data_IF_529173130864
#
_entry.id   IF_529173130864
#
_cell.length_a   1.000
_cell.length_b   1.000
_cell.length_c   1.000
_cell.angle_alpha   90.00
_cell.angle_beta   90.00
_cell.angle_gamma   90.00
#
_symmetry.space_group_name_H-M   'P 1'
#
loop_
_entity.id
_entity.type
_entity.pdbx_description
1 polymer ?
#
# COMPACT_ATOMS: atom_id res chain seq x y z
N UNK A 1 32.11 8.91 28.40
CA UNK A 1 32.04 8.46 26.93
C UNK A 1 31.08 7.45 26.88
N UNK A 2 29.81 7.38 26.71
CA UNK A 2 28.54 6.30 26.36
C UNK A 2 28.83 6.29 25.03
N UNK A 3 29.90 5.57 24.15
CA UNK A 3 29.90 5.48 22.98
C UNK A 3 28.36 3.98 22.60
N UNK A 4 27.09 5.04 22.92
CA UNK A 4 25.84 3.64 22.90
C UNK A 4 25.51 3.99 21.13
N UNK A 5 26.14 4.09 19.93
CA UNK A 5 25.76 4.15 19.06
C UNK A 5 24.26 3.18 18.76
N UNK A 6 23.33 3.60 18.72
CA UNK A 6 22.06 2.97 18.68
C UNK A 6 22.39 1.86 17.41
N UNK A 7 22.17 0.92 17.50
CA UNK A 7 22.62 -0.71 16.37
C UNK A 7 21.04 -0.49 16.01
N UNK A 8 20.58 0.61 14.55
CA UNK A 8 19.46 0.37 13.95
C UNK A 8 19.32 -1.34 13.63
N UNK A 9 18.52 -2.12 14.16
CA UNK A 9 18.01 -2.98 13.50
C UNK A 9 17.67 -3.18 11.81
N UNK A 10 18.38 -3.83 10.91
CA UNK A 10 17.43 -4.31 9.53
C UNK A 10 16.18 -3.46 9.40
N UNK A 11 15.61 -3.78 10.44
CA UNK A 11 13.72 -3.70 10.25
C UNK A 11 13.50 -2.02 9.92
N UNK A 12 14.48 -1.40 11.67
CA UNK A 12 14.10 -0.34 11.81
C UNK A 12 15.03 0.31 11.11
N UNK A 13 16.04 -0.07 9.73
CA UNK A 13 16.64 0.57 8.61
C UNK A 13 15.81 0.61 7.60
N UNK A 14 15.08 -0.67 7.19
CA UNK A 14 13.91 -0.79 6.29
C UNK A 14 13.20 0.33 6.36
N UNK A 15 12.47 0.15 7.95
CA UNK A 15 11.00 1.42 7.73
C UNK A 15 11.73 2.80 8.46
N UNK A 16 12.48 3.31 8.82
CA UNK A 16 13.32 4.12 8.06
C UNK A 16 13.39 4.55 6.72
N UNK A 17 14.19 3.69 6.19
CA UNK A 17 14.29 3.32 4.86
C UNK A 17 12.52 3.85 4.17
N UNK A 18 11.67 3.27 4.32
CA UNK A 18 10.12 3.25 3.55
C UNK A 18 9.76 4.62 4.50
N UNK A 19 9.84 4.96 5.74
CA UNK A 19 9.36 6.37 6.24
C UNK A 19 10.23 7.53 5.16
N UNK A 20 11.78 7.23 4.87
CA UNK A 20 12.40 8.44 4.04
C UNK A 20 11.60 8.48 3.01
N UNK A 21 11.23 6.73 2.57
CA UNK A 21 11.06 7.17 0.83
C UNK A 21 9.82 7.60 0.87
N UNK A 22 9.05 7.18 2.01
CA UNK A 22 7.25 8.26 2.03
C UNK A 22 7.79 9.65 2.69
N UNK A 23 8.30 10.19 2.91
CA UNK A 23 8.73 11.40 3.26
C UNK A 23 9.32 12.12 2.31
N UNK A 24 10.39 11.77 1.13
CA UNK A 24 10.74 12.01 0.34
C UNK A 24 9.80 11.91 -0.97
N UNK A 25 9.04 11.08 -1.04
CA UNK A 25 7.71 10.63 -1.86
C UNK A 25 6.35 11.83 -1.43
N UNK A 26 6.07 12.36 -0.13
CA UNK A 26 5.03 13.30 0.27
C UNK A 26 6.18 14.76 0.24
N UNK A 27 7.25 15.12 0.02
CA UNK A 27 8.10 16.27 -0.21
C UNK A 27 8.11 16.10 -2.12
N UNK A 28 8.96 15.18 -2.95
CA UNK A 28 8.23 14.93 -4.23
C UNK A 28 6.72 15.26 -4.58
N UNK A 29 5.44 14.78 -3.96
CA UNK A 29 4.42 15.18 -4.24
C UNK A 29 4.41 16.76 -4.04
N UNK A 30 4.28 17.33 -2.89
CA UNK A 30 4.56 18.04 -3.11
C UNK A 30 5.47 19.51 -3.85
N UNK A 31 7.01 18.98 -4.05
CA UNK A 31 7.30 19.69 -5.10
C UNK A 31 7.09 19.23 -6.52
N UNK A 32 6.86 18.54 -7.17
CA UNK A 32 5.55 18.64 -8.38
C UNK A 32 4.65 19.04 -8.23
N UNK A 33 3.64 19.25 -7.34
CA UNK A 33 2.71 20.15 -7.05
C UNK A 33 2.74 21.56 -7.35
N UNK A 34 3.78 21.99 -6.77
CA UNK A 34 4.70 23.23 -7.16
C UNK A 34 5.66 23.47 -8.67
N UNK A 35 5.70 22.43 -8.77
CA UNK A 35 5.83 22.38 -10.24
C UNK A 35 4.90 22.50 -11.33
N UNK A 36 4.26 21.84 -10.87
CA UNK A 36 2.94 22.35 -11.86
C UNK A 36 1.82 23.59 -12.22
N UNK A 37 2.15 24.41 -10.93
CA UNK A 37 1.65 25.54 -10.76
C UNK A 37 2.69 26.21 -11.97
N UNK A 38 3.92 25.73 -12.25
CA UNK A 38 4.49 27.30 -12.78
C UNK A 38 4.73 26.65 -14.29
N UNK A 39 3.78 25.44 -14.60
CA UNK A 39 4.28 24.96 -16.39
C UNK A 39 3.11 26.43 -16.73
N UNK A 40 2.94 27.32 -17.46
CA UNK A 40 1.73 27.86 -18.11
C UNK A 40 1.42 26.75 -19.38
N UNK A 41 0.67 26.40 -19.62
CA UNK A 41 0.45 25.95 -21.34
C UNK A 41 -0.92 26.22 -21.87
N UNK A 42 -0.96 26.48 -22.80
CA UNK A 42 -2.18 27.26 -23.81
C UNK A 42 -3.92 26.88 -23.41
N UNK A 43 -4.41 28.00 -23.67
CA UNK A 43 -5.93 27.43 -23.08
C UNK A 43 -6.99 26.29 -24.43
N UNK A 44 -7.12 25.23 -23.68
CA UNK A 44 -8.02 24.18 -24.49
C UNK A 44 -9.24 25.07 -25.05
N UNK A 45 -9.61 24.57 -26.29
CA UNK A 45 -10.94 25.36 -26.96
C UNK A 45 -11.79 25.01 -26.29
N UNK A 46 -12.64 25.68 -26.33
CA UNK A 46 -14.21 26.16 -25.55
C UNK A 46 -15.39 25.95 -26.73
N UNK A 47 -16.05 25.02 -26.18
CA UNK A 47 -17.67 25.09 -27.07
C UNK A 47 -18.30 26.09 -26.19
N UNK A 48 -19.16 26.70 -26.54
CA UNK A 48 -20.48 28.00 -26.57
C UNK A 48 -21.05 28.07 -25.26
N UNK A 49 -20.47 28.69 -24.09
CA UNK A 49 -20.72 30.23 -23.49
C UNK A 49 -22.55 30.13 -23.31
N UNK A 50 -22.55 29.26 -21.87
CA UNK A 50 -23.33 30.60 -20.93
C UNK A 50 -22.48 31.31 -20.32
N UNK A 51 -22.54 33.03 -20.42
CA UNK A 51 -21.90 34.09 -20.43
C UNK A 51 -21.37 34.02 -18.78
N UNK A 52 -20.25 34.04 -18.41
CA UNK A 52 -19.62 34.06 -17.06
C UNK A 52 -20.34 35.19 -15.96
N UNK A 53 -20.70 34.23 -15.15
CA UNK A 53 -20.60 35.81 -14.15
C UNK A 53 -19.63 36.76 -13.94
N UNK A 54 -20.07 38.26 -13.80
CA UNK A 54 -18.97 38.95 -13.12
C UNK A 54 -18.30 38.71 -11.78
N UNK A 55 -16.84 38.28 -12.14
CA UNK A 55 -15.87 37.38 -11.39
C UNK A 55 -15.69 38.54 -10.14
N UNK A 56 -16.70 38.24 -8.78
CA UNK A 56 -16.53 39.39 -7.84
C UNK A 56 -14.95 38.81 -7.43
N UNK A 57 -14.48 40.10 -6.56
CA UNK A 57 -13.39 39.97 -5.98
C UNK A 57 -13.47 39.10 -4.86
N UNK A 58 -12.48 38.09 -4.29
CA UNK A 58 -12.27 37.10 -3.51
C UNK A 58 -12.73 37.99 -2.00
N UNK A 59 -13.21 38.09 -1.06
CA UNK A 59 -13.51 38.47 0.14
C UNK A 59 -12.66 37.55 1.00
N UNK A 60 -11.98 38.05 2.00
CA UNK A 60 -11.18 37.64 2.95
C UNK A 60 -11.52 37.46 4.38
N UNK A 61 -11.87 36.46 5.27
CA UNK A 61 -12.03 37.32 6.62
C UNK A 61 -10.54 35.99 7.35
N UNK A 62 -10.31 36.75 8.35
CA UNK A 62 -9.15 36.70 9.28
C UNK A 62 -9.76 36.77 10.49
N UNK A 63 -11.26 37.59 10.51
CA UNK A 63 -11.70 36.86 12.13
C UNK A 63 -11.66 35.59 12.71
N UNK A 64 -11.37 35.58 14.20
CA UNK A 64 -11.22 34.46 14.59
C UNK A 64 -12.37 33.79 14.99
N UNK A 65 -13.38 35.04 15.27
CA UNK A 65 -14.96 34.28 16.05
C UNK A 65 -15.55 33.35 15.03
N UNK A 66 -15.47 33.88 13.36
CA UNK A 66 -15.77 34.01 12.62
C UNK A 66 -15.57 32.53 12.14
N UNK A 67 -14.46 32.49 12.39
CA UNK A 67 -13.48 30.83 12.07
C UNK A 67 -13.89 29.63 13.77
N UNK A 68 -14.18 30.04 14.33
CA UNK A 68 -14.70 29.85 15.84
C UNK A 68 -15.93 29.23 15.73
N UNK A 69 -17.52 30.36 15.13
CA UNK A 69 -18.24 29.32 14.68
C UNK A 69 -18.46 28.33 14.10
N UNK A 70 -17.91 28.56 12.96
CA UNK A 70 -17.47 27.53 11.67
C UNK A 70 -16.81 26.23 12.58
N UNK A 71 -15.64 26.19 13.12
CA UNK A 71 -15.38 25.26 14.37
C UNK A 71 -16.27 24.48 15.02
N UNK A 72 -17.13 25.19 15.70
CA UNK A 72 -17.80 24.75 16.58
C UNK A 72 -19.94 24.17 15.86
N UNK A 73 -19.71 24.84 14.76
CA UNK A 73 -21.01 24.00 14.18
C UNK A 73 -22.19 24.92 15.06
N UNK A 74 -22.35 25.58 15.12
CA UNK A 74 -23.60 26.15 16.35
C UNK A 74 -24.43 27.21 14.97
N UNK A 75 -25.64 26.77 14.62
CA UNK A 75 -26.29 26.37 13.16
C UNK A 75 -26.89 27.83 13.69
N UNK A 76 -27.97 28.03 15.36
CA UNK A 76 -27.81 29.72 14.95
C UNK A 76 -26.71 31.24 14.60
N UNK A 77 -26.11 30.84 15.37
CA UNK A 77 -24.82 31.84 14.97
C UNK A 77 -24.29 32.18 13.58
N UNK A 78 -24.45 30.68 12.81
CA UNK A 78 -23.60 30.34 11.80
C UNK A 78 -25.04 31.53 10.98
N UNK A 79 -26.43 31.26 10.95
CA UNK A 79 -27.31 31.99 10.37
C UNK A 79 -27.49 33.27 10.59
N UNK A 80 -26.86 33.92 11.65
CA UNK A 80 -26.95 35.23 11.72
C UNK A 80 -25.47 36.20 11.07
N UNK A 81 -24.40 34.95 11.31
CA UNK A 81 -23.16 35.82 10.52
C UNK A 81 -23.42 35.49 8.57
N UNK A 82 -23.85 34.30 8.07
CA UNK A 82 -23.62 33.94 6.86
C UNK A 82 -25.42 34.34 6.49
N UNK A 83 -25.84 35.48 5.52
CA UNK A 83 -26.94 35.71 5.51
C UNK A 83 -27.32 35.64 4.06
N UNK A 84 -26.06 36.08 3.42
CA UNK A 84 -25.63 36.26 1.93
C UNK A 84 -24.67 35.80 1.17
N UNK A 85 -24.84 35.88 -0.30
CA UNK A 85 -23.86 35.02 -1.35
C UNK A 85 -22.71 35.45 -1.02
N UNK A 86 -22.44 36.70 -0.27
CA UNK A 86 -21.04 37.37 -0.85
C UNK A 86 -20.17 36.70 1.09
N UNK A 87 -21.02 36.43 1.97
CA UNK A 87 -20.60 36.05 2.95
C UNK A 87 -20.87 34.16 3.45
N UNK A 88 -21.79 33.60 2.29
CA UNK A 88 -21.06 31.80 2.28
C UNK A 88 -20.48 31.80 1.42
N UNK A 89 -19.65 32.42 0.60
CA UNK A 89 -18.29 32.06 -0.59
C UNK A 89 -16.95 33.50 0.39
N UNK A 90 -16.37 33.69 1.47
CA UNK A 90 -15.79 33.96 1.95
C UNK A 90 -14.47 33.42 1.91
N UNK A 91 -13.34 33.19 1.91
CA UNK A 91 -12.62 32.97 1.89
C UNK A 91 -11.79 33.42 3.25
N UNK A 92 -11.98 31.71 4.55
CA UNK A 92 -10.96 31.91 5.56
C UNK A 92 -9.69 31.75 5.55
N UNK A 93 -8.75 32.85 5.83
CA UNK A 93 -7.45 32.90 6.14
C UNK A 93 -6.79 32.37 7.35
N UNK A 94 -6.43 31.35 7.69
CA UNK A 94 -5.81 31.29 8.69
C UNK A 94 -4.24 31.29 8.77
N UNK A 95 -3.51 32.14 9.46
CA UNK A 95 -2.83 31.65 9.70
C UNK A 95 -1.89 31.25 10.77
N UNK A 96 -0.85 30.25 10.37
CA UNK A 96 -0.05 29.70 11.54
C UNK A 96 1.19 29.85 11.14
N UNK A 97 2.62 29.82 12.20
CA UNK A 97 3.62 30.05 12.57
C UNK A 97 4.58 28.73 12.21
N UNK A 98 5.06 28.29 11.59
CA UNK A 98 5.54 26.88 11.39
C UNK A 98 7.41 27.42 11.31
N UNK A 99 7.96 26.68 12.04
CA UNK A 99 8.90 26.74 12.10
C UNK A 99 10.10 25.95 10.75
N UNK A 100 10.66 26.97 10.15
CA UNK A 100 11.71 26.40 8.84
C UNK A 100 12.94 26.41 9.23
N UNK A 101 13.80 25.35 8.72
CA UNK A 101 15.55 25.81 8.77
C UNK A 101 15.86 26.33 7.87
N UNK A 102 16.32 27.49 8.15
CA UNK A 102 16.59 28.55 7.27
C UNK A 102 18.58 27.68 7.11
N UNK A 103 18.62 27.38 6.33
CA UNK A 103 20.41 26.79 5.87
C UNK A 103 21.47 28.00 6.03
N UNK A 104 20.81 29.19 5.40
CA UNK A 104 21.43 30.22 5.16
C UNK A 104 21.69 30.67 6.56
N UNK A 105 20.75 30.73 6.97
CA UNK A 105 21.07 31.32 8.71
C UNK A 105 21.81 30.14 9.73
N UNK A 106 21.58 29.23 9.35
CA UNK A 106 22.24 28.09 10.38
C UNK A 106 21.43 28.01 11.23
N UNK A 107 19.76 28.22 11.42
CA UNK A 107 18.74 28.59 12.77
C UNK A 107 17.19 28.34 11.61
N UNK A 108 16.23 28.14 13.18
CA UNK A 108 15.02 27.90 12.92
C UNK A 108 14.49 29.17 12.96
N UNK A 109 13.96 29.18 11.64
CA UNK A 109 12.64 30.44 11.70
C UNK A 109 11.43 30.55 11.56
N UNK A 110 10.85 31.21 12.43
CA UNK A 110 9.25 31.12 12.64
C UNK A 110 8.95 31.89 11.04
N UNK A 111 8.15 30.99 10.33
CA UNK A 111 7.62 31.35 9.02
C UNK A 111 6.10 31.40 9.12
N UNK A 112 5.21 32.62 9.10
CA UNK A 112 3.94 32.60 8.44
C UNK A 112 3.70 31.62 7.40
N UNK A 113 2.82 30.84 7.76
CA UNK A 113 1.92 29.71 6.61
C UNK A 113 0.39 30.35 6.12
N UNK A 114 -0.15 30.84 5.68
CA UNK A 114 -1.39 31.31 4.96
C UNK A 114 -2.43 30.15 4.49
N UNK A 115 -3.48 29.55 5.28
CA UNK A 115 -3.96 28.68 4.54
C UNK A 115 -5.47 29.49 4.64
N UNK A 116 -6.01 29.05 3.26
CA UNK A 116 -7.25 29.28 2.60
C UNK A 116 -8.56 28.21 2.58
N UNK A 117 -9.78 28.22 3.52
CA UNK A 117 -10.76 28.19 3.35
C UNK A 117 -11.83 28.28 3.03
N UNK A 118 -12.44 27.52 2.53
CA UNK A 118 -14.37 27.88 2.47
C UNK A 118 -15.44 27.41 3.75
N UNK A 119 -15.86 28.42 4.18
CA UNK A 119 -16.97 28.13 5.12
C UNK A 119 -17.86 26.53 4.80
N UNK A 120 -18.12 26.43 3.64
CA UNK A 120 -18.63 25.28 3.30
C UNK A 120 -17.76 23.65 3.82
N UNK A 121 -16.29 24.05 3.29
CA UNK A 121 -15.46 22.93 3.72
C UNK A 121 -15.41 22.67 4.90
N UNK A 122 -15.43 23.92 5.68
CA UNK A 122 -15.09 23.71 7.34
C UNK A 122 -16.10 23.04 7.93
N UNK A 123 -17.74 23.16 8.08
CA UNK A 123 -18.97 22.46 8.16
C UNK A 123 -18.84 21.47 7.42
N UNK A 124 -18.42 21.26 6.39
CA UNK A 124 -19.17 19.83 5.47
C UNK A 124 -17.55 18.58 6.24
N UNK A 125 -16.38 19.12 5.99
CA UNK A 125 -15.51 17.67 6.94
C UNK A 125 -15.98 17.95 8.43
N UNK A 126 -16.56 18.23 9.09
CA UNK A 126 -17.49 18.48 10.94
C UNK A 126 -18.14 17.52 10.61
N UNK A 127 -19.14 17.43 9.47
CA UNK A 127 -20.60 16.62 9.11
C UNK A 127 -21.69 17.51 10.09
N UNK A 128 -21.57 19.09 9.84
CA UNK A 128 -22.35 19.69 10.08
C UNK A 128 -23.58 19.76 9.35
N UNK A 129 -24.40 18.74 8.77
CA UNK A 129 -25.21 18.79 7.77
C UNK A 129 -26.21 19.87 7.85
N UNK A 130 -26.61 20.34 8.58
CA UNK A 130 -27.61 21.95 8.89
C UNK A 130 -27.11 22.68 8.59
N UNK A 131 -25.89 22.59 8.99
CA UNK A 131 -24.77 24.10 8.55
C UNK A 131 -24.23 24.13 7.34
N UNK A 132 -24.09 22.93 6.33
CA UNK A 132 -24.05 22.88 5.11
C UNK A 132 -25.11 22.81 4.47
N UNK A 133 -26.29 22.83 4.61
CA UNK A 133 -28.04 22.63 3.81
C UNK A 133 -28.12 24.66 3.91
N UNK A 134 -27.81 25.23 5.19
CA UNK A 134 -28.12 26.99 5.12
C UNK A 134 -26.89 27.58 4.19
N UNK A 135 -25.62 27.25 4.30
CA UNK A 135 -24.89 27.83 3.68
C UNK A 135 -25.22 27.42 1.95
N UNK A 136 -25.29 26.29 1.48
CA UNK A 136 -25.72 26.11 0.20
C UNK A 136 -27.02 27.33 -0.03
N UNK A 137 -27.82 27.15 0.84
CA UNK A 137 -28.78 27.69 0.35
C UNK A 137 -29.10 29.12 0.55
N UNK A 138 -27.80 29.71 0.98
CA UNK A 138 -27.54 31.60 0.71
C UNK A 138 -26.79 31.33 -0.12
N UNK A 139 -26.12 30.72 -1.41
CA UNK A 139 -25.42 30.72 -2.33
C UNK A 139 -24.21 30.63 -2.69
N UNK A 140 -23.43 29.78 -1.52
CA UNK A 140 -22.18 28.86 -1.24
C UNK A 140 -22.08 27.87 -2.61
N UNK A 141 -21.08 28.37 -2.89
CA UNK A 141 -20.59 27.76 -4.16
C UNK A 141 -19.94 26.15 -4.04
N UNK A 142 -20.71 25.24 -4.83
CA UNK A 142 -20.84 23.70 -3.94
C UNK A 142 -19.49 23.44 -4.28
N UNK A 143 -18.71 23.64 -5.43
CA UNK A 143 -17.52 22.81 -6.07
C UNK A 143 -16.85 24.01 -5.69
N UNK A 144 -16.42 25.10 -5.03
CA UNK A 144 -15.16 26.10 -5.20
C UNK A 144 -14.13 24.94 -4.19
N UNK A 145 -12.82 25.47 -5.30
CA UNK A 145 -11.66 24.29 -4.84
C UNK A 145 -10.86 25.38 -3.64
N UNK A 146 -11.56 26.15 -2.94
CA UNK A 146 -10.25 27.08 -2.06
C UNK A 146 -9.44 26.19 -1.00
N UNK A 147 -7.94 27.10 -1.09
CA UNK A 147 -6.78 26.15 -0.40
C UNK A 147 -6.86 24.27 -0.71
N UNK A 148 -7.33 24.03 -2.66
CA UNK A 148 -7.05 22.47 -3.35
C UNK A 148 -7.99 22.14 -2.81
N UNK A 149 -8.73 22.40 -2.40
CA UNK A 149 -9.82 20.98 -2.29
C UNK A 149 -11.19 21.78 -1.66
N UNK A 150 -12.32 21.05 -2.88
CA UNK A 150 -13.81 21.12 -2.22
C UNK A 150 -14.39 20.74 -1.01
N UNK A 151 -15.65 21.13 -0.65
CA UNK A 151 -16.37 20.88 0.26
C UNK A 151 -16.74 19.09 0.27
N UNK A 152 -17.07 18.43 -0.80
CA UNK A 152 -17.25 17.14 -0.75
C UNK A 152 -15.81 16.44 -0.93
N UNK A 153 -14.52 16.79 -1.44
CA UNK A 153 -13.55 16.01 -0.56
C UNK A 153 -13.41 15.72 0.63
N UNK A 154 -13.48 16.35 1.61
CA UNK A 154 -13.44 17.21 3.10
C UNK A 154 -14.25 15.90 3.60
N UNK A 155 -15.88 15.95 3.00
CA UNK A 155 -16.60 15.14 3.04
C UNK A 155 -16.07 13.92 3.43
N UNK A 156 -15.46 13.20 2.70
CA UNK A 156 -14.60 11.78 1.87
C UNK A 156 -13.68 11.53 3.18
N UNK A 157 -12.90 12.57 3.08
CA UNK A 157 -11.89 12.37 4.10
C UNK A 157 -12.33 11.85 5.67
N UNK A 158 -13.05 13.06 5.74
CA UNK A 158 -13.78 13.07 7.05
C UNK A 158 -15.28 11.98 7.62
N UNK A 159 -15.27 10.89 6.74
CA UNK A 159 -16.61 9.97 6.35
C UNK A 159 -17.62 10.61 6.81
N UNK A 160 -17.90 11.95 6.36
CA UNK A 160 -19.40 12.52 6.30
C UNK A 160 -20.02 12.16 5.20
N UNK A 161 -20.85 11.04 5.03
CA UNK A 161 -21.81 10.19 4.15
C UNK A 161 -22.57 11.35 4.47
N UNK A 162 -23.42 11.97 5.27
CA UNK A 162 -24.72 12.56 5.03
C UNK A 162 -24.30 13.89 4.51
N UNK A 163 -23.36 14.92 4.96
CA UNK A 163 -23.01 15.53 4.15
C UNK A 163 -22.34 15.56 2.46
N UNK A 164 -21.41 14.44 2.40
CA UNK A 164 -21.75 14.12 1.07
C UNK A 164 -22.47 14.34 0.59
N UNK A 165 -23.37 13.27 0.72
CA UNK A 165 -24.88 13.18 -0.06
C UNK A 165 -25.99 14.25 -0.13
N UNK A 166 -25.85 15.44 0.85
CA UNK A 166 -26.26 16.37 0.71
C UNK A 166 -25.68 17.49 -0.44
N UNK A 167 -24.67 17.82 -0.57
CA UNK A 167 -23.59 18.53 -1.37
C UNK A 167 -24.12 17.25 -2.91
N UNK A 168 -23.97 16.39 -2.82
CA UNK A 168 -24.63 15.42 -4.48
C UNK A 168 -25.61 16.18 -4.99
N UNK A 169 -26.83 15.96 -3.76
CA UNK A 169 -28.03 15.99 -4.15
C UNK A 169 -28.00 17.71 -4.26
N UNK A 170 -27.00 18.62 -4.31
CA UNK A 170 -27.49 20.28 -4.57
C UNK A 170 -26.19 20.38 -5.46
N UNK A 171 -26.15 19.22 -6.29
CA UNK A 171 -25.35 19.46 -7.84
C UNK A 171 -23.65 19.23 -7.32
N UNK A 172 -23.05 19.21 -6.20
CA UNK A 172 -21.72 18.75 -6.40
C UNK A 172 -20.84 18.02 -7.27
N UNK A 173 -20.09 18.55 -8.86
CA UNK A 173 -19.35 17.42 -8.83
C UNK A 173 -18.58 16.23 -8.63
N UNK A 174 -19.15 14.82 -8.64
CA UNK A 174 -18.90 13.62 -8.08
C UNK A 174 -17.37 13.64 -8.30
N UNK A 175 -16.79 14.13 -9.71
CA UNK A 175 -15.59 14.17 -10.21
C UNK A 175 -14.64 15.31 -9.86
N UNK A 176 -15.04 16.24 -8.75
CA UNK A 176 -14.33 17.44 -8.78
C UNK A 176 -12.97 17.22 -8.25
N UNK A 177 -11.66 17.73 -8.85
CA UNK A 177 -10.14 17.39 -8.45
C UNK A 177 -9.95 18.33 -7.74
N UNK A 178 -9.20 18.01 -6.87
CA UNK A 178 -8.45 18.83 -5.86
C UNK A 178 -7.33 19.29 -6.76
N UNK A 179 -6.68 20.43 -6.14
CA UNK A 179 -4.85 21.03 -6.57
C UNK A 179 -3.89 19.69 -7.16
N UNK A 180 -4.08 18.52 -5.99
CA UNK A 180 -3.45 17.61 -6.33
C UNK A 180 -3.72 16.67 -7.86
N UNK A 181 -5.21 16.64 -8.45
CA UNK A 181 -5.89 16.08 -9.18
C UNK A 181 -6.28 14.53 -8.64
N UNK A 182 -6.73 14.88 -7.53
CA UNK A 182 -7.66 13.54 -6.59
C UNK A 182 -8.81 13.88 -6.90
N UNK A 183 -9.59 13.08 -7.16
CA UNK A 183 -11.01 13.38 -7.04
C UNK A 183 -11.77 12.08 -6.19
N UNK A 184 -12.82 12.78 -5.55
CA UNK A 184 -13.49 12.36 -4.26
C UNK A 184 -13.37 10.62 -3.77
N UNK A 185 -13.53 10.14 -4.98
CA UNK A 185 -13.48 8.97 -4.74
C UNK A 185 -12.02 7.93 -4.33
N UNK A 186 -11.13 8.80 -4.84
CA UNK A 186 -9.61 8.50 -4.33
C UNK A 186 -9.47 9.09 -2.58
N UNK A 187 -10.34 9.45 -1.97
CA UNK A 187 -9.98 10.08 -0.84
C UNK A 187 -10.92 8.71 0.07
N UNK A 188 -11.77 8.16 -0.43
CA UNK A 188 -12.12 7.20 0.24
C UNK A 188 -11.19 5.89 0.67
N UNK A 189 -10.30 6.17 1.90
CA UNK A 189 -9.38 5.23 2.00
C UNK A 189 -9.69 4.52 3.59
N UNK A 190 -10.94 4.40 4.29
CA UNK A 190 -10.63 3.90 4.92
C UNK A 190 -12.39 3.13 4.99
N UNK A 191 -12.11 1.98 6.01
CA UNK A 191 -13.90 1.17 5.71
C UNK A 191 -14.77 1.96 5.88
N UNK A 192 -14.70 2.57 7.17
CA UNK A 192 -16.38 4.06 7.15
C UNK A 192 -16.32 4.78 6.34
N UNK A 193 -15.48 5.19 5.15
CA UNK A 193 -15.97 5.54 4.06
C UNK A 193 -16.51 4.99 3.16
N UNK A 194 -17.30 3.89 3.14
CA UNK A 194 -17.75 2.90 2.10
C UNK A 194 -18.86 3.41 1.47
N UNK A 195 -19.99 4.23 2.51
CA UNK A 195 -21.03 5.22 2.01
C UNK A 195 -20.77 6.13 1.52
N UNK A 196 -19.52 7.11 1.67
CA UNK A 196 -19.63 8.13 0.75
C UNK A 196 -18.77 7.29 -0.96
N UNK A 197 -18.52 6.39 -0.47
CA UNK A 197 -18.16 5.65 -1.73
C UNK A 197 -19.21 5.16 -2.89
N UNK A 198 -20.36 4.62 -2.29
CA UNK A 198 -21.53 4.47 -2.56
C UNK A 198 -21.96 5.81 -3.62
N UNK A 199 -22.52 6.61 -2.86
CA UNK A 199 -23.05 8.13 -2.74
C UNK A 199 -22.48 8.21 -3.78
N UNK A 200 -21.10 8.51 -4.11
CA UNK A 200 -20.26 9.11 -5.21
C UNK A 200 -20.69 8.31 -6.74
N UNK A 201 -20.82 6.78 -6.39
CA UNK A 201 -20.90 5.96 -7.83
C UNK A 201 -22.36 6.28 -8.20
N UNK A 202 -23.58 6.50 -7.10
CA UNK A 202 -24.42 6.57 -7.46
C UNK A 202 -25.20 8.20 -7.77
N UNK A 203 -24.35 9.21 -7.65
CA UNK A 203 -23.74 10.04 -8.12
C UNK A 203 -23.06 10.43 -9.72
N UNK A 204 -22.60 9.55 -10.55
CA UNK A 204 -21.90 9.53 -11.47
C UNK A 204 -20.76 9.84 -11.09
N UNK A 205 -19.97 9.64 -10.03
CA UNK A 205 -18.41 9.08 -9.93
C UNK A 205 -18.04 8.57 -10.83
N UNK A 206 -16.74 8.91 -11.94
CA UNK A 206 -15.98 7.86 -13.06
C UNK A 206 -14.70 6.84 -11.83
N UNK A 207 -15.20 5.26 -11.80
CA UNK A 207 -14.86 4.46 -11.12
C UNK A 207 -12.79 4.66 -11.44
N UNK A 208 -12.71 4.78 -13.02
CA UNK A 208 -12.09 4.71 -13.36
C UNK A 208 -11.15 6.04 -13.95
N UNK A 209 -11.37 6.77 -13.42
CA UNK A 209 -10.96 8.51 -13.19
C UNK A 209 -9.70 8.37 -12.57
N UNK A 210 -8.70 8.49 -13.31
CA UNK A 210 -6.92 8.55 -12.96
C UNK A 210 -6.84 9.76 -12.08
N UNK A 211 -5.91 9.84 -11.42
CA UNK A 211 -5.10 10.57 -10.76
C UNK A 211 -4.51 11.43 -12.01
N UNK A 212 -4.34 12.91 -12.09
CA UNK A 212 -3.06 13.67 -12.89
C UNK A 212 -1.90 13.03 -13.19
N UNK A 213 -1.13 12.96 -11.99
CA UNK A 213 0.16 13.23 -11.49
C UNK A 213 0.86 11.44 -11.50
N UNK A 214 -0.50 10.56 -11.12
CA UNK A 214 0.38 9.14 -11.29
C UNK A 214 -0.29 8.03 -11.53
N UNK A 215 -1.85 8.83 -12.00
CA UNK A 215 -2.64 7.55 -13.16
C UNK A 215 -2.79 6.24 -11.95
N UNK A 216 -2.89 6.96 -10.81
CA UNK A 216 -3.33 5.96 -9.95
C UNK A 216 -4.92 6.16 -9.80
N UNK A 217 -5.90 4.72 -10.01
CA UNK A 217 -7.48 4.76 -9.92
C UNK A 217 -7.40 4.79 -8.59
N UNK A 218 -9.15 5.08 -8.59
CA UNK A 218 -9.56 4.52 -7.08
C UNK A 218 -9.64 2.77 -6.46
N UNK A 219 -9.68 2.10 -7.33
CA UNK A 219 -9.03 0.55 -7.09
C UNK A 219 -7.64 0.45 -6.43
N UNK A 220 -7.03 1.26 -7.29
CA UNK A 220 -5.69 0.91 -6.68
C UNK A 220 -5.62 1.82 -5.06
N UNK A 221 -6.40 2.90 -4.82
CA UNK A 221 -5.82 3.13 -3.80
C UNK A 221 -6.65 2.12 -2.65
N UNK A 222 -7.98 1.80 -2.57
CA UNK A 222 -8.79 0.60 -1.59
C UNK A 222 -7.79 -0.70 -2.10
N UNK A 223 -6.76 -0.96 -2.96
CA UNK A 223 -6.65 -2.11 -2.58
C UNK A 223 -5.09 -1.93 -1.88
N UNK A 224 -4.49 -0.74 -1.99
CA UNK A 224 -3.38 -0.35 -1.12
C UNK A 224 -3.69 -0.61 0.25
N UNK A 225 -4.99 0.23 0.65
CA UNK A 225 -5.68 -0.08 1.83
C UNK A 225 -5.91 -0.94 2.60
N UNK A 226 -6.36 -2.24 1.47
CA UNK A 226 -6.72 -3.52 2.06
C UNK A 226 -8.00 -3.67 2.08
N UNK A 227 -9.15 -2.40 1.43
CA UNK A 227 -10.96 -2.04 1.90
C UNK A 227 -11.30 -3.11 0.39
N UNK A 228 -11.72 -4.83 1.01
CA UNK A 228 -12.13 -5.62 0.19
C UNK A 228 -13.52 -5.17 -0.25
N UNK A 229 -14.68 -3.93 0.61
CA UNK A 229 -15.68 -3.73 0.17
C UNK A 229 -16.21 -2.58 -0.95
N UNK A 230 -14.69 -1.65 -0.54
CA UNK A 230 -14.92 -0.51 -1.84
C UNK A 230 -13.92 -1.63 -3.25
N UNK A 231 -13.05 -2.52 -3.38
CA UNK A 231 -13.04 -3.38 -3.98
C UNK A 231 -14.20 -3.79 -4.56
N UNK A 232 -14.81 -4.54 -3.95
CA UNK A 232 -16.08 -4.81 -4.63
C UNK A 232 -16.76 -4.25 -5.12
N UNK A 233 -17.13 -2.97 -4.77
CA UNK A 233 -17.76 -1.55 -5.13
C UNK A 233 -17.66 -1.40 -6.48
N UNK A 234 -16.13 -1.31 -6.24
CA UNK A 234 -15.67 -0.47 -7.45
C UNK A 234 -15.78 -1.55 -8.79
N UNK A 235 -15.23 -2.95 -8.64
CA UNK A 235 -15.51 -4.07 -9.97
C UNK A 235 -17.03 -3.77 -9.95
N UNK A 236 -18.10 -3.46 -9.08
CA UNK A 236 -19.64 -3.52 -9.38
C UNK A 236 -19.66 -2.98 -10.16
N UNK A 237 -19.18 -1.44 -10.06
CA UNK A 237 -18.90 -0.40 -11.35
C UNK A 237 -18.08 -0.43 -12.16
N UNK A 238 -17.73 -1.49 -12.71
CA UNK A 238 -16.64 -1.99 -13.95
C UNK A 238 -15.34 -1.24 -13.61
N UNK A 239 -14.64 -1.24 -12.27
CA UNK A 239 -13.34 -0.78 -12.37
C UNK A 239 -12.36 -1.75 -13.10
N UNK A 240 -11.58 -1.40 -14.09
CA UNK A 240 -10.50 -2.20 -15.20
C UNK A 240 -9.48 -2.28 -13.58
N UNK A 241 -9.10 -3.84 -13.77
CA UNK A 241 -7.98 -4.95 -13.38
C UNK A 241 -6.59 -4.54 -14.00
N UNK A 242 -6.79 -4.05 -15.07
CA UNK A 242 -5.17 -3.96 -16.27
C UNK A 242 -5.01 -2.73 -15.97
N UNK A 243 -5.11 -1.61 -15.56
CA UNK A 243 -5.28 -0.02 -15.36
C UNK A 243 -3.39 -0.15 -14.79
N UNK A 244 -2.88 0.18 -15.46
CA UNK A 244 -1.50 0.59 -14.81
C UNK A 244 -1.18 2.00 -13.89
N UNK A 245 -0.47 2.19 -13.28
CA UNK A 245 0.03 3.51 -12.66
C UNK A 245 1.08 3.69 -13.25
N UNK A 246 1.11 4.95 -12.42
CA UNK A 246 3.00 5.59 -13.52
C UNK A 246 4.07 4.64 -13.15
N UNK A 247 3.90 4.16 -12.07
CA UNK A 247 4.69 3.56 -11.72
C UNK A 247 4.91 1.60 -12.18
N UNK A 248 4.02 1.34 -13.04
CA UNK A 248 3.23 0.22 -14.27
C UNK A 248 2.94 -0.67 -12.83
N UNK A 249 2.05 -0.19 -11.65
CA UNK A 249 1.40 -1.51 -10.94
C UNK A 249 -0.07 -1.40 -11.04
N UNK A 250 -0.24 -2.62 -10.98
CA UNK A 250 -1.67 -2.72 -10.85
C UNK A 250 -2.51 -2.88 -9.47
N UNK A 251 -3.89 -2.81 -9.76
CA UNK A 251 -4.65 -2.78 -8.19
C UNK A 251 -4.20 -3.81 -7.08
N UNK A 252 -3.85 -5.38 -8.17
CA UNK A 252 -2.85 -6.11 -7.47
C UNK A 252 -1.50 -6.04 -6.77
N UNK A 253 -0.79 -5.52 -7.61
CA UNK A 253 0.69 -5.19 -7.30
C UNK A 253 0.67 -4.14 -5.87
N UNK A 254 -0.23 -3.46 -6.05
CA UNK A 254 -0.97 -2.46 -4.53
C UNK A 254 -1.11 -2.98 -3.57
N UNK A 255 -2.12 -4.06 -3.42
CA UNK A 255 -2.63 -5.01 -2.52
C UNK A 255 -1.46 -5.68 -1.88
N UNK A 256 -0.74 -6.54 -2.67
CA UNK A 256 0.55 -7.48 -1.88
C UNK A 256 1.70 -5.89 -1.55
N UNK A 257 1.61 -4.75 -2.39
CA UNK A 257 2.85 -3.95 -1.77
C UNK A 257 2.51 -3.42 -0.21
N UNK A 258 0.99 -3.39 -0.36
CA UNK A 258 0.58 -2.62 0.93
C UNK A 258 0.76 -4.02 2.45
N UNK A 259 0.86 -5.12 2.05
CA UNK A 259 0.48 -5.91 2.87
C UNK A 259 1.82 -6.62 4.25
N UNK A 260 2.68 -4.81 4.32
CA UNK A 260 3.94 -4.57 5.11
C UNK A 260 3.70 -5.57 6.13
N UNK A 261 2.62 -5.61 7.18
CA UNK A 261 2.46 -5.45 8.94
C UNK A 261 1.79 -6.52 8.89
N UNK A 262 2.23 -7.90 9.35
CA UNK A 262 1.19 -9.09 9.46
C UNK A 262 0.08 -9.08 10.16
N UNK A 263 0.00 -8.15 11.45
CA UNK A 263 -1.49 -7.55 11.91
C UNK A 263 -2.05 -7.64 10.78
N UNK A 264 -2.74 -7.02 9.62
CA UNK A 264 -3.20 -6.36 8.80
C UNK A 264 -3.36 -7.69 7.48
N UNK A 265 -2.11 -8.63 7.82
CA UNK A 265 -2.43 -9.91 6.48
C UNK A 265 -3.91 -9.98 5.93
N UNK A 266 -4.86 -10.28 6.82
CA UNK A 266 -6.05 -10.86 6.82
C UNK A 266 -6.83 -9.93 5.62
N UNK A 267 -7.10 -8.57 5.54
CA UNK A 267 -7.79 -8.04 4.66
C UNK A 267 -6.92 -7.47 3.16
N UNK A 268 -5.69 -7.79 3.18
CA UNK A 268 -4.98 -8.30 1.61
C UNK A 268 -5.01 -9.16 1.34
N UNK A 269 -4.89 -10.33 2.42
CA UNK A 269 -5.63 -11.66 1.46
C UNK A 269 -7.09 -11.74 0.77
N UNK A 270 -8.20 -10.96 1.22
CA UNK A 270 -9.41 -10.81 0.76
C UNK A 270 -9.52 -9.79 -0.52
N UNK A 271 -8.36 -9.18 -0.31
CA UNK A 271 -8.69 -8.07 -1.38
C UNK A 271 -8.11 -8.97 -2.64
N UNK A 272 -6.69 -9.55 -2.44
CA UNK A 272 -6.34 -10.33 -3.51
C UNK A 272 -6.71 -11.34 -4.23
N UNK A 273 -7.13 -12.31 -3.23
CA UNK A 273 -8.44 -12.89 -3.58
C UNK A 273 -9.40 -12.31 -4.24
N UNK A 274 -10.26 -11.40 -4.41
CA UNK A 274 -11.52 -11.10 -5.13
C UNK A 274 -10.66 -10.58 -6.05
N UNK A 275 -9.60 -9.73 -6.35
CA UNK A 275 -8.90 -9.38 -7.46
C UNK A 275 -8.46 -10.01 -8.37
N UNK A 276 -8.10 -11.68 -8.25
CA UNK A 276 -7.85 -12.65 -8.88
C UNK A 276 -9.04 -13.56 -9.10
N UNK A 277 -9.77 -13.79 -8.50
CA UNK A 277 -11.09 -14.24 -9.11
C UNK A 277 -11.92 -13.52 -9.84
N UNK A 278 -11.59 -11.83 -10.24
CA UNK A 278 -12.59 -11.04 -10.80
C UNK A 278 -11.13 -11.21 -12.01
N UNK A 279 -10.61 -12.34 -12.41
CA UNK A 279 -9.39 -12.05 -13.35
C UNK A 279 -8.59 -11.18 -13.61
N UNK A 280 -7.77 -10.52 -12.31
CA UNK A 280 -6.49 -10.09 -12.29
C UNK A 280 -4.98 -10.30 -12.73
N UNK A 281 -4.53 -10.27 -13.39
CA UNK A 281 -2.94 -10.78 -14.01
C UNK A 281 -2.05 -10.82 -12.53
N UNK A 282 -2.08 -12.47 -12.23
CA UNK A 282 -0.85 -11.93 -11.42
C UNK A 282 0.69 -12.07 -11.63
N UNK A 283 0.85 -12.19 -12.66
CA UNK A 283 2.09 -11.91 -13.16
C UNK A 283 2.34 -10.47 -13.94
N UNK A 284 1.93 -9.32 -13.69
CA UNK A 284 1.88 -8.34 -14.38
C UNK A 284 3.24 -7.40 -13.22
N UNK A 285 4.22 -7.08 -13.49
CA UNK A 285 4.95 -6.14 -12.72
C UNK A 285 4.74 -4.94 -12.59
N UNK A 286 5.01 -4.65 -11.33
CA UNK A 286 4.82 -3.40 -11.00
C UNK A 286 5.94 -2.31 -10.70
N UNK A 287 5.79 -1.72 -9.71
CA UNK A 287 7.54 -0.51 -9.45
C UNK A 287 8.87 -1.89 -9.45
N UNK A 288 9.91 -0.91 -10.14
CA UNK A 288 11.02 -2.06 -10.39
C UNK A 288 11.03 -3.02 -10.79
N UNK A 289 10.21 -3.64 -11.64
CA UNK A 289 9.05 -4.77 -12.15
C UNK A 289 9.37 -6.16 -10.93
N UNK A 290 8.70 -5.07 -9.90
CA UNK A 290 8.53 -6.38 -8.98
C UNK A 290 6.18 -7.02 -8.92
N UNK A 291 6.59 -8.44 -9.36
CA UNK A 291 5.28 -8.89 -9.78
C UNK A 291 4.47 -8.80 -7.96
N UNK A 292 3.72 -9.02 -8.00
CA UNK A 292 2.74 -9.28 -6.96
C UNK A 292 3.72 -10.35 -5.69
N UNK A 293 3.93 -11.30 -6.15
CA UNK A 293 4.64 -12.48 -5.78
C UNK A 293 5.63 -11.93 -5.07
N UNK A 294 6.73 -11.08 -5.58
CA UNK A 294 8.23 -10.58 -4.79
C UNK A 294 7.33 -9.77 -3.65
N UNK A 295 6.09 -8.61 -4.31
CA UNK A 295 5.88 -8.40 -2.87
C UNK A 295 5.48 -8.95 -1.48
N UNK A 296 4.61 -9.99 -2.04
CA UNK A 296 4.18 -11.03 -1.09
C UNK A 296 5.38 -12.00 -0.25
N UNK A 297 6.11 -12.07 -1.25
CA UNK A 297 7.75 -12.93 -0.29
C UNK A 297 8.05 -12.04 0.41
N UNK A 298 8.71 -10.84 -0.04
CA UNK A 298 9.38 -9.78 1.05
C UNK A 298 8.42 -9.47 1.53
N UNK A 299 7.25 -9.37 1.91
CA UNK A 299 6.63 -8.73 3.50
C UNK A 299 6.23 -10.22 3.96
N UNK A 300 6.33 -11.71 3.58
CA UNK A 300 6.35 -13.06 4.34
C UNK A 300 4.90 -12.75 5.17
N UNK A 301 4.36 -12.87 3.89
CA UNK A 301 2.81 -13.68 3.68
C UNK A 301 2.40 -14.74 3.18
N UNK A 302 2.71 -15.95 3.84
CA UNK A 302 2.42 -17.08 3.45
C UNK A 302 0.83 -17.26 2.84
N UNK A 303 -0.01 -17.03 3.28
CA UNK A 303 -0.85 -17.14 2.69
C UNK A 303 -1.35 -16.49 1.22
N UNK A 304 -0.59 -15.39 0.91
CA UNK A 304 -0.96 -14.08 0.17
C UNK A 304 -0.05 -15.06 -1.43
N UNK A 305 0.61 -15.56 -0.61
CA UNK A 305 2.12 -16.47 -1.53
C UNK A 305 1.41 -17.57 -2.18
N UNK A 306 1.05 -18.51 -1.32
CA UNK A 306 0.12 -19.29 -1.74
C UNK A 306 -1.05 -18.89 -2.57
N UNK A 307 -1.83 -17.88 -2.42
CA UNK A 307 -2.77 -17.76 -3.27
C UNK A 307 -2.34 -17.29 -4.75
N UNK A 308 -1.57 -16.33 -4.62
CA UNK A 308 -0.75 -16.15 -6.10
C UNK A 308 -0.18 -17.16 -6.46
N UNK A 309 0.32 -18.36 -6.22
CA UNK A 309 0.66 -19.19 -6.83
C UNK A 309 -0.13 -20.03 -7.56
N UNK A 310 -1.20 -20.32 -6.65
CA UNK A 310 -2.50 -21.11 -7.55
C UNK A 310 -3.16 -20.31 -8.33
N UNK A 311 -2.93 -19.01 -8.51
CA UNK A 311 -3.72 -18.52 -9.85
C UNK A 311 -2.49 -17.61 -11.07
N UNK A 312 -1.62 -18.80 -11.11
CA UNK A 312 -0.28 -18.62 -12.17
C UNK A 312 0.76 -17.61 -11.55
N UNK A 313 1.22 -17.27 -10.97
CA UNK A 313 1.82 -16.32 -10.44
C UNK A 313 3.69 -17.13 -11.07
N UNK A 314 4.54 -16.25 -11.40
CA UNK A 314 5.51 -16.74 -12.44
C UNK A 314 6.81 -17.07 -10.90
N UNK A 315 7.28 -18.04 -10.55
CA UNK A 315 7.94 -18.12 -9.23
C UNK A 315 9.51 -17.89 -10.09
N UNK A 316 10.13 -17.54 -10.65
CA UNK A 316 11.38 -17.65 -11.49
C UNK A 316 11.70 -16.57 -12.50
N UNK A 317 10.99 -15.19 -11.84
CA UNK A 317 11.24 -13.98 -12.73
C UNK A 317 11.67 -12.90 -11.71
N UNK A 318 13.15 -12.52 -12.50
CA UNK A 318 13.78 -11.73 -11.86
C UNK A 318 13.09 -10.25 -11.76
N UNK A 319 13.29 -9.31 -10.68
CA UNK A 319 13.40 -8.02 -10.43
C UNK A 319 14.35 -6.64 -11.34
N UNK A 320 14.24 -5.66 -11.56
CA UNK A 320 15.31 -4.75 -11.79
C UNK A 320 16.75 -5.19 -10.99
N UNK A 321 16.78 -5.67 -9.86
CA UNK A 321 18.23 -5.90 -8.63
C UNK A 321 18.42 -7.08 -9.00
N UNK A 322 17.58 -7.68 -10.36
CA UNK A 322 18.34 -9.40 -10.17
C UNK A 322 17.54 -10.03 -9.28
N UNK A 323 16.76 -9.84 -8.57
CA UNK A 323 16.29 -11.15 -7.50
C UNK A 323 14.77 -11.54 -7.90
N UNK A 324 14.55 -12.32 -7.18
CA UNK A 324 13.67 -13.80 -7.75
C UNK A 324 12.91 -13.35 -6.43
N UNK A 325 11.32 -13.92 -6.90
CA UNK A 325 10.60 -13.92 -5.55
C UNK A 325 11.27 -15.26 -4.35
N UNK A 326 11.96 -15.96 -4.44
CA UNK A 326 12.74 -16.66 -3.66
C UNK A 326 13.67 -16.34 -2.44
N UNK A 327 14.72 -14.98 -3.79
CA UNK A 327 15.64 -14.10 -2.64
C UNK A 327 14.89 -12.94 -2.27
N UNK A 328 13.74 -12.39 -2.09
CA UNK A 328 12.95 -11.78 -1.59
C UNK A 328 12.64 -12.47 -0.39
N UNK A 329 12.05 -13.50 -0.24
CA UNK A 329 11.49 -14.27 0.48
C UNK A 329 12.88 -14.58 1.27
N UNK A 330 13.69 -14.96 1.19
CA UNK A 330 14.95 -15.04 1.85
C UNK A 330 15.61 -13.76 2.55
N UNK A 331 15.73 -12.93 1.96
CA UNK A 331 15.98 -11.63 2.95
C UNK A 331 15.10 -11.10 3.47
N UNK A 332 13.55 -11.52 3.60
CA UNK A 332 12.51 -11.19 4.69
C UNK A 332 12.87 -11.92 5.90
N UNK A 333 13.22 -13.26 5.54
CA UNK A 333 13.24 -14.22 7.12
C UNK A 333 14.30 -13.43 8.18
N UNK A 334 15.22 -12.94 7.93
CA UNK A 334 15.37 -12.07 9.83
C UNK A 334 14.47 -10.79 9.93
N UNK A 335 13.42 -10.53 9.32
CA UNK A 335 13.14 -9.24 9.60
C UNK A 335 11.26 -9.93 10.11
N UNK A 336 11.41 -11.22 9.96
CA UNK A 336 9.73 -11.79 9.79
C UNK A 336 9.68 -13.38 10.63
N UNK A 337 10.85 -13.38 11.67
CA UNK A 337 10.86 -14.58 12.18
C UNK A 337 9.21 -15.59 12.51
N UNK A 338 8.63 -15.06 12.99
CA UNK A 338 7.18 -15.07 13.65
C UNK A 338 6.34 -15.30 12.26
N UNK A 339 6.78 -15.17 11.09
CA UNK A 339 5.90 -15.03 10.00
C UNK A 339 5.82 -16.06 8.79
N UNK A 340 6.32 -17.33 9.76
CA UNK A 340 6.52 -18.92 8.87
C UNK A 340 7.36 -18.79 7.77
N UNK A 341 8.46 -17.91 7.65
CA UNK A 341 8.75 -17.67 6.22
C UNK A 341 9.45 -19.25 6.06
N UNK A 342 9.94 -20.52 6.15
CA UNK A 342 9.61 -21.58 5.77
C UNK A 342 8.48 -22.19 5.26
N UNK A 343 7.12 -21.51 5.65
CA UNK A 343 5.99 -22.40 4.51
C UNK A 343 6.26 -21.60 3.33
N UNK A 344 7.13 -20.02 3.29
CA UNK A 344 6.74 -18.97 1.80
C UNK A 344 7.64 -19.97 1.17
N UNK A 345 9.01 -20.68 1.62
CA UNK A 345 10.45 -20.85 1.08
C UNK A 345 9.86 -22.57 0.57
N UNK A 346 9.32 -22.84 1.05
CA UNK A 346 8.69 -24.99 0.78
C UNK A 346 7.85 -24.39 -0.14
N UNK A 347 6.20 -23.31 -0.33
CA UNK A 347 5.12 -22.86 -1.27
C UNK A 347 6.15 -22.86 -2.26
N UNK A 348 7.54 -22.00 -2.64
CA UNK A 348 8.06 -21.55 -4.03
C UNK A 348 8.34 -22.56 -4.43
N UNK A 349 9.29 -23.69 -3.56
CA UNK A 349 10.17 -25.21 -4.29
C UNK A 349 9.06 -26.16 -4.52
N UNK A 350 7.84 -26.05 -4.01
CA UNK A 350 6.70 -26.85 -4.69
C UNK A 350 6.15 -26.31 -5.92
N UNK A 351 6.39 -24.87 -6.15
CA UNK A 351 6.10 -24.34 -7.79
C UNK A 351 7.26 -24.29 -8.38
N UNK A 352 8.10 -25.00 -8.07
CA UNK A 352 9.03 -24.95 -9.09
C UNK A 352 10.88 -23.70 -8.98
N UNK A 353 10.41 -22.99 -7.90
CA UNK A 353 11.19 -22.10 -7.57
C UNK A 353 12.78 -22.84 -7.68
N UNK A 354 13.66 -22.03 -8.84
CA UNK A 354 15.41 -22.37 -8.93
C UNK A 354 15.89 -22.81 -8.01
N UNK A 355 16.73 -23.49 -7.83
CA UNK A 355 17.69 -23.78 -6.67
C UNK A 355 18.60 -22.68 -6.25
N UNK A 356 18.28 -22.46 -4.82
CA UNK A 356 19.06 -21.64 -3.90
C UNK A 356 20.03 -20.62 -4.03
N UNK A 357 20.60 -19.67 -4.36
CA UNK A 357 22.17 -19.19 -4.39
C UNK A 357 22.54 -19.61 -3.44
N UNK A 358 23.70 -20.07 -2.39
CA UNK A 358 24.54 -20.74 -1.72
C UNK A 358 24.55 -19.20 -0.77
N UNK A 359 25.02 -18.10 -1.47
CA UNK A 359 25.28 -16.81 -0.38
C UNK A 359 24.19 -15.91 0.03
N UNK A 360 23.00 -16.96 -0.62
CA UNK A 360 21.35 -16.52 0.24
C UNK A 360 21.06 -17.02 1.61
N UNK A 361 22.14 -18.11 1.82
CA UNK A 361 22.01 -19.11 3.19
C UNK A 361 22.08 -17.95 4.38
N UNK A 362 23.08 -17.46 4.85
CA UNK A 362 23.41 -16.45 5.18
C UNK A 362 21.73 -15.43 5.94
N UNK A 363 20.64 -15.01 5.23
CA UNK A 363 19.35 -14.55 5.63
C UNK A 363 18.54 -15.57 6.39
N UNK A 364 18.98 -16.88 6.28
CA UNK A 364 18.38 -17.88 6.94
C UNK A 364 18.94 -18.14 8.57
N UNK A 365 20.22 -17.49 8.95
CA UNK A 365 20.88 -17.85 10.10
C UNK A 365 20.09 -18.05 11.23
N UNK A 366 19.37 -17.03 11.42
CA UNK A 366 18.32 -16.45 12.41
C UNK A 366 17.00 -17.68 12.67
N UNK A 367 16.96 -18.79 11.58
CA UNK A 367 15.62 -19.21 11.61
C UNK A 367 16.17 -20.60 10.92
N UNK A 368 16.87 -21.46 12.08
CA UNK A 368 16.82 -23.15 11.41
C UNK A 368 15.90 -23.29 10.77
N UNK A 369 14.61 -23.13 10.55
CA UNK A 369 13.35 -24.24 10.37
C UNK A 369 13.60 -23.48 8.76
N UNK A 370 13.77 -22.27 8.16
CA UNK A 370 13.68 -21.73 7.51
C UNK A 370 15.33 -22.51 6.44
N UNK A 371 16.21 -22.97 7.03
CA UNK A 371 17.34 -22.97 7.06
C UNK A 371 17.05 -24.59 6.57
N UNK A 372 16.00 -25.40 7.18
CA UNK A 372 16.25 -26.62 7.12
C UNK A 372 15.51 -26.69 6.26
N UNK A 373 14.42 -26.44 5.49
CA UNK A 373 13.98 -26.48 4.32
C UNK A 373 14.97 -26.10 3.17
N UNK A 374 15.66 -25.10 3.53
CA UNK A 374 16.64 -24.64 1.98
C UNK A 374 17.57 -25.76 2.23
N UNK A 375 17.85 -26.41 2.82
CA UNK A 375 19.28 -27.34 3.05
C UNK A 375 18.76 -28.60 2.38
N UNK A 376 17.44 -28.93 2.93
CA UNK A 376 16.66 -30.25 2.19
C UNK A 376 16.61 -29.56 0.43
N UNK A 377 16.59 -28.88 0.19
CA UNK A 377 16.02 -28.72 -1.34
C UNK A 377 17.23 -29.04 -2.26
N UNK A 378 18.32 -29.00 -1.72
CA UNK A 378 19.69 -29.21 -2.01
C UNK A 378 19.91 -31.56 -1.75
N UNK A 379 20.81 -31.69 -2.86
CA UNK A 379 21.14 -32.66 -3.00
C UNK A 379 22.35 -33.33 -2.13
N UNK A 380 23.18 -32.29 -1.96
CA UNK A 380 24.41 -32.09 -1.18
C UNK A 380 24.22 -30.40 -0.61
N UNK A 381 24.96 -30.84 0.54
CA UNK A 381 25.44 -29.34 1.45
C UNK A 381 27.33 -28.95 0.88
N UNK A 382 27.31 -28.29 0.32
CA UNK A 382 28.52 -27.96 -0.67
C UNK A 382 29.53 -27.13 0.53
N UNK A 383 28.82 -26.46 1.12
CA UNK A 383 29.83 -25.23 1.88
C UNK A 383 28.45 -24.48 2.74
N UNK A 384 29.16 -24.45 4.28
CA UNK A 384 28.55 -24.02 5.58
C UNK A 384 29.15 -22.48 5.69
N UNK A 385 29.46 -21.79 5.07
CA UNK A 385 30.52 -20.69 6.01
C UNK A 385 29.67 -19.63 6.03
N UNK A 386 28.94 -19.52 4.55
CA UNK A 386 28.48 -18.56 4.57
C UNK A 386 27.23 -18.09 6.13
N UNK A 387 26.84 -19.03 6.37
CA UNK A 387 25.78 -18.75 6.99
C UNK A 387 26.40 -19.60 8.88
N UNK A 388 27.02 -20.27 8.61
CA UNK A 388 27.72 -20.75 10.23
C UNK A 388 28.24 -19.47 10.83
N UNK A 389 29.06 -18.64 9.98
CA UNK A 389 29.22 -17.14 10.77
C UNK A 389 28.35 -16.27 10.93
N UNK A 390 27.34 -16.14 10.75
CA UNK A 390 25.79 -15.61 10.94
C UNK A 390 24.81 -15.90 11.73
N UNK A 391 25.39 -17.31 12.33
CA UNK A 391 24.12 -17.91 13.62
C UNK A 391 25.06 -17.30 14.84
N UNK A 392 24.19 -16.42 15.29
CA UNK A 392 24.36 -16.19 17.12
C UNK A 392 25.11 -17.43 17.81
N UNK A 393 25.41 -17.54 18.99
CA UNK A 393 26.30 -17.99 19.84
C UNK A 393 25.27 -18.40 20.76
N UNK A 394 23.90 -17.85 20.99
CA UNK A 394 22.55 -18.31 21.80
C UNK A 394 21.81 -18.72 20.95
N UNK A 395 21.56 -18.61 19.73
CA UNK A 395 21.28 -19.45 18.60
C UNK A 395 21.35 -21.13 18.21
N UNK A 396 22.65 -20.77 18.36
CA UNK A 396 23.45 -22.11 18.21
C UNK A 396 23.31 -23.21 19.13
N UNK A 397 23.06 -23.00 20.37
CA UNK A 397 22.90 -23.34 21.48
C UNK A 397 21.39 -24.01 21.71
N UNK A 398 20.64 -23.09 21.51
CA UNK A 398 18.99 -23.35 21.48
C UNK A 398 19.01 -24.67 20.31
N UNK A 399 19.10 -24.71 19.41
CA UNK A 399 18.93 -25.45 18.24
C UNK A 399 20.54 -26.53 17.67
N UNK A 400 21.11 -26.79 18.60
CA UNK A 400 22.71 -27.67 18.62
C UNK A 400 22.39 -28.25 17.97
N UNK A 401 21.26 -29.24 18.09
CA UNK A 401 21.30 -30.78 17.63
C UNK A 401 20.69 -30.56 15.92
N UNK A 402 19.79 -29.51 15.10
CA UNK A 402 19.79 -28.74 14.01
C UNK A 402 21.24 -28.52 13.70
N UNK A 403 21.68 -27.67 14.42
CA UNK A 403 22.95 -27.29 13.29
C UNK A 403 24.13 -28.27 13.40
N UNK A 404 24.84 -28.53 14.17
CA UNK A 404 25.70 -29.94 14.22
C UNK A 404 25.21 -31.09 13.73
N UNK A 405 24.08 -31.54 12.92
CA UNK A 405 23.66 -32.64 12.17
C UNK A 405 23.91 -31.78 10.64
N UNK A 406 23.71 -30.40 10.46
CA UNK A 406 23.79 -29.80 9.22
C UNK A 406 25.56 -29.56 8.82
N UNK A 407 26.23 -29.45 10.08
CA UNK A 407 27.72 -29.25 9.88
C UNK A 407 28.14 -30.61 9.27
N UNK A 408 27.54 -31.39 9.92
CA UNK A 408 28.35 -33.16 10.22
C UNK A 408 27.92 -33.69 8.17
N UNK A 409 26.66 -33.30 8.09
CA UNK A 409 26.29 -33.32 6.22
C UNK A 409 26.79 -32.57 5.67
N UNK A 410 28.02 -31.60 5.87
CA UNK A 410 28.78 -31.05 4.85
C UNK A 410 29.80 -32.04 3.94
N UNK A 411 29.60 -31.59 2.50
CA UNK A 411 30.60 -32.39 1.83
C UNK A 411 30.14 -33.98 1.81
N UNK A 412 29.06 -34.81 2.26
CA UNK A 412 29.10 -36.04 2.74
C UNK A 412 27.56 -36.79 1.77
N UNK A 413 27.22 -37.85 1.87
CA UNK A 413 26.62 -38.26 0.92
C UNK A 413 25.21 -38.32 1.79
N UNK A 414 23.75 -37.66 0.90
CA UNK A 414 22.82 -37.78 1.84
C UNK A 414 22.39 -39.35 1.67
N UNK A 415 21.07 -39.68 2.50
CA UNK A 415 20.69 -41.15 2.81
C UNK A 415 20.12 -41.02 1.35
N UNK A 416 19.62 -42.26 0.60
CA UNK A 416 19.45 -42.74 -0.82
C UNK A 416 17.94 -42.21 -0.34
N UNK A 417 16.82 -42.72 0.32
CA UNK A 417 16.02 -41.19 0.71
C UNK A 417 15.18 -40.03 0.33
N UNK A 418 16.66 -39.29 1.10
CA UNK A 418 16.31 -38.07 0.55
C UNK A 418 16.90 -37.91 -0.99
N UNK A 419 18.00 -38.39 -1.37
CA UNK A 419 18.75 -38.46 -2.89
C UNK A 419 17.21 -38.92 -3.54
N UNK A 420 16.25 -39.52 -3.50
CA UNK A 420 15.13 -39.93 -4.33
C UNK A 420 14.19 -39.17 -3.86
N UNK A 421 14.10 -38.15 -2.78
CA UNK A 421 12.97 -37.00 -2.92
C UNK A 421 13.70 -35.82 -3.67
N UNK A 422 14.76 -35.93 -3.76
CA UNK A 422 15.28 -34.71 -4.79
C UNK A 422 14.92 -35.16 -6.10
N UNK A 423 15.17 -36.08 -6.48
CA UNK A 423 15.07 -36.86 -7.84
C UNK A 423 13.74 -36.46 -8.11
N UNK A 424 13.10 -37.18 -7.45
CA UNK A 424 11.67 -36.95 -7.52
C UNK A 424 10.89 -35.51 -7.81
N UNK A 425 11.25 -34.71 -7.29
CA UNK A 425 11.25 -32.99 -6.89
C UNK A 425 11.74 -32.47 -8.16
N UNK A 426 12.81 -32.67 -8.31
CA UNK A 426 13.53 -32.55 -10.00
C UNK A 426 12.54 -33.14 -10.99
N UNK A 427 12.24 -34.47 -11.34
CA UNK A 427 11.55 -34.85 -12.19
C UNK A 427 9.89 -34.33 -12.31
N UNK A 428 9.00 -33.43 -11.29
CA UNK A 428 8.14 -33.61 -11.03
C UNK A 428 7.85 -31.64 -11.74
N UNK A 429 9.43 -30.84 -10.78
CA UNK A 429 9.37 -29.77 -11.27
C UNK A 429 8.04 -28.77 -11.06
N UNK A 430 7.85 -27.81 -11.67
CA UNK A 430 6.84 -26.92 -11.12
C UNK A 430 5.47 -27.59 -10.53
N UNK A 431 5.32 -28.78 -10.85
CA UNK A 431 3.94 -29.70 -10.66
C UNK A 431 4.01 -30.28 -9.33
N UNK A 432 5.10 -30.08 -8.40
CA UNK A 432 5.04 -30.84 -7.13
C UNK A 432 4.09 -30.58 -6.16
N UNK A 433 3.77 -29.26 -6.14
CA UNK A 433 2.23 -29.10 -5.09
C UNK A 433 1.41 -29.60 -5.89
N UNK A 434 0.75 -29.76 -6.76
CA UNK A 434 -0.27 -30.67 -7.23
C UNK A 434 -0.13 -32.33 -7.62
N UNK A 435 1.35 -32.70 -8.27
CA UNK A 435 1.44 -33.71 -8.72
C UNK A 435 1.66 -34.64 -7.64
N UNK A 436 2.33 -34.18 -5.91
CA UNK A 436 2.51 -34.99 -4.87
C UNK A 436 1.44 -35.44 -4.26
N UNK A 437 0.59 -34.75 -3.85
CA UNK A 437 -0.86 -35.26 -3.46
C UNK A 437 -1.29 -36.67 -4.01
N UNK A 438 -1.59 -36.74 -5.17
CA UNK A 438 -1.64 -37.50 -6.18
C UNK A 438 -1.21 -39.00 -6.27
N UNK A 439 -0.02 -38.78 -5.58
CA UNK A 439 1.35 -40.07 -5.45
C UNK A 439 0.32 -41.26 -5.06
N UNK A 440 0.32 -42.36 -5.64
CA UNK A 440 0.39 -44.03 -5.09
C UNK A 440 1.14 -44.12 -4.21
N UNK A 441 1.43 -43.35 -3.63
CA UNK A 441 2.17 -43.51 -1.89
C UNK A 441 2.11 -43.37 -0.55
N UNK A 442 1.96 -44.01 0.59
CA UNK A 442 1.72 -43.69 1.86
C UNK A 442 1.83 -42.32 2.06
N UNK A 443 1.07 -42.02 3.35
CA UNK A 443 0.92 -40.32 3.53
C UNK A 443 2.29 -39.66 4.32
N UNK A 444 3.18 -40.77 4.62
CA UNK A 444 4.15 -40.44 5.46
C UNK A 444 5.45 -39.99 4.09
N UNK A 445 5.53 -40.59 3.45
CA UNK A 445 6.14 -40.32 2.17
C UNK A 445 6.06 -39.15 0.94
N UNK A 446 4.75 -39.12 1.24
CA UNK A 446 4.08 -38.28 0.41
C UNK A 446 3.93 -36.95 1.32
N UNK A 447 4.32 -36.79 2.82
CA UNK A 447 4.32 -35.71 3.55
C UNK A 447 5.73 -35.59 3.41
N UNK A 448 6.75 -36.52 3.47
CA UNK A 448 8.53 -36.11 2.99
C UNK A 448 8.46 -35.88 2.35
N UNK A 449 7.70 -35.94 1.04
CA UNK A 449 8.46 -35.21 0.02
C UNK A 449 7.57 -33.70 -0.46
N UNK A 450 6.84 -33.24 0.69
CA UNK A 450 6.42 -31.61 0.95
C UNK A 450 7.48 -30.60 1.99
N UNK A 451 8.81 -31.67 2.29
CA UNK A 451 10.27 -31.15 3.42
C UNK A 451 9.44 -30.83 4.63
N UNK A 452 9.19 -31.84 4.94
CA UNK A 452 8.41 -31.47 6.51
C UNK A 452 9.72 -31.21 7.35
N UNK A 453 9.56 -30.41 8.35
CA UNK A 453 10.43 -29.86 9.32
C UNK A 453 10.40 -31.13 10.22
N UNK A 454 12.08 -31.77 10.38
CA UNK A 454 12.08 -32.33 11.25
C UNK A 454 13.35 -31.90 12.15
N UNK A 455 14.24 -30.89 12.16
CA UNK A 455 14.76 -30.50 13.47
C UNK A 455 16.16 -31.18 13.40
N UNK A 456 16.68 -31.55 11.89
CA UNK A 456 18.06 -32.26 11.89
C UNK A 456 17.97 -32.19 10.56
N UNK A 457 19.76 -32.68 9.85
CA UNK A 457 19.82 -32.76 8.73
C UNK A 457 20.25 -34.27 8.34
N UNK A 458 20.13 -35.37 7.33
CA UNK A 458 20.14 -36.64 7.47
C UNK A 458 20.89 -37.00 6.22
#
# INVERSE_FOLDING_TARGET
MSGETFAFTSSTLRSLRLQRERLEWEDRRRALSRQCLSRRFPPATRSPLLLPKPARRPQYCRDPAVHNVLYTGDLQTIKNIFKDEAMANVIVETVSEELLWSAELGLWVLSPQKRHTSPLRIVAGRGYRDCVKHLILQGAEVDAVVGGKAALHDSCIHQRAECAQLLLSYGADANVLTEEGLAPLHLCTSPETLRCAELLLEHGALVNLSTRDRRTTPLHVAAEHGLEEHVQLYLCYGAGLTHRNREGETALNAACAGADKPTKAGRYYRVAKRLLECGADAKTAGRKNHTPLHNACGNCHPRLVDLLLQHGAAVNVSNCAGYTPMDCALQAVEEYLDGQPERIIASLLDHGAAAINPKMLKFCSLSPRALEVVLNSYDRILSCDSWVEAVPPEMWQEHKTFYDSALQMTNQPRQLQHLARCALRTYLGARCHSAIPELKLPLSLRAYLQLPLEGYIR
#
